data_IF_442523989845
#
_entry.id   IF_442523989845
#
_cell.length_a   1.000
_cell.length_b   1.000
_cell.length_c   1.000
_cell.angle_alpha   90.00
_cell.angle_beta   90.00
_cell.angle_gamma   90.00
#
_symmetry.space_group_name_H-M   'P 1'
#
loop_
_entity.id
_entity.type
_entity.pdbx_description
1 polymer ?
#
# COMPACT_ATOMS: atom_id res chain seq x y z
N UNK A 1 -4.23 -15.83 -0.35
CA UNK A 1 -5.54 -15.54 -0.21
C UNK A 1 -5.63 -14.05 0.27
N UNK A 2 -5.14 -13.67 1.49
CA UNK A 2 -5.35 -12.53 2.07
C UNK A 2 -5.19 -11.09 1.06
N UNK A 3 -3.80 -11.37 0.73
CA UNK A 3 -3.49 -10.30 0.01
C UNK A 3 -3.91 -9.88 -1.32
N UNK A 4 -4.11 -11.30 -2.22
CA UNK A 4 -5.71 -11.50 -2.94
C UNK A 4 -7.05 -10.30 -2.56
N UNK A 5 -7.31 -11.12 -1.73
CA UNK A 5 -8.79 -10.48 -1.40
C UNK A 5 -8.49 -8.55 -0.90
N UNK A 6 -7.24 -8.28 -0.29
CA UNK A 6 -6.61 -7.10 0.13
C UNK A 6 -6.68 -6.13 -1.31
N UNK A 7 -5.62 -6.42 -2.44
CA UNK A 7 -5.78 -5.70 -3.34
C UNK A 7 -6.97 -5.73 -4.33
N UNK A 8 -7.79 -6.90 -4.57
CA UNK A 8 -9.09 -6.63 -4.68
C UNK A 8 -10.17 -5.76 -4.73
N UNK A 9 -9.94 -5.39 -3.14
CA UNK A 9 -10.74 -4.32 -2.17
C UNK A 9 -10.16 -2.97 -2.63
N UNK A 10 -8.67 -2.41 -2.59
CA UNK A 10 -8.25 -1.60 -3.00
C UNK A 10 -8.19 -1.01 -4.44
N UNK A 11 -8.25 -1.96 -5.38
CA UNK A 11 -8.34 -1.40 -6.76
C UNK A 11 -10.00 -1.14 -7.01
N UNK A 12 -10.99 -1.93 -6.59
CA UNK A 12 -12.24 -1.75 -6.86
C UNK A 12 -12.99 -0.38 -5.69
N UNK A 13 -12.46 -0.26 -5.16
CA UNK A 13 -13.11 0.46 -4.30
C UNK A 13 -13.05 2.16 -4.77
N UNK A 14 -14.66 2.70 -4.57
CA UNK A 14 -14.45 3.86 -5.33
C UNK A 14 -13.89 4.90 -4.81
N UNK A 15 -14.07 5.07 -3.44
CA UNK A 15 -13.28 5.88 -2.66
C UNK A 15 -12.07 6.02 -2.68
N UNK A 16 -11.31 5.07 -3.45
CA UNK A 16 -9.92 5.07 -3.36
C UNK A 16 -9.53 5.55 -4.89
N UNK A 17 -10.36 5.76 -5.52
CA UNK A 17 -9.97 6.10 -7.04
C UNK A 17 -9.05 7.21 -7.22
N UNK A 18 -9.69 8.39 -6.18
CA UNK A 18 -8.80 9.81 -6.56
C UNK A 18 -7.62 9.49 -5.88
N UNK A 19 -7.35 9.16 -5.07
CA UNK A 19 -5.93 8.93 -4.14
C UNK A 19 -5.22 7.94 -5.51
N UNK A 20 -5.65 6.92 -5.80
CA UNK A 20 -5.20 5.92 -7.08
C UNK A 20 -4.42 7.01 -8.14
N UNK A 21 -5.36 7.46 -8.71
CA UNK A 21 -5.30 8.46 -9.59
C UNK A 21 -4.04 9.82 -9.56
N UNK A 22 -4.36 10.34 -8.21
CA UNK A 22 -3.48 11.40 -8.14
C UNK A 22 -2.04 11.14 -7.57
N UNK A 23 -2.19 9.72 -6.70
CA UNK A 23 -0.39 8.86 -6.26
C UNK A 23 0.28 8.71 -7.76
N UNK A 24 -0.07 8.03 -8.84
CA UNK A 24 0.60 7.83 -9.78
C UNK A 24 1.08 9.02 -11.18
N UNK A 25 1.99 8.81 -10.93
CA UNK A 25 2.56 9.68 -12.31
C UNK A 25 2.90 8.48 -13.75
N UNK A 26 2.43 9.14 -14.30
CA UNK A 26 2.45 8.03 -16.25
C UNK A 26 3.65 8.64 -16.87
N UNK A 27 4.30 7.34 -17.48
CA UNK A 27 5.37 7.95 -18.30
C UNK A 27 6.72 8.65 -17.16
N UNK A 28 6.56 8.82 -16.54
CA UNK A 28 7.99 9.54 -15.67
C UNK A 28 8.96 7.94 -15.22
N UNK A 29 10.16 8.41 -15.30
CA UNK A 29 11.14 7.78 -14.35
C UNK A 29 11.23 7.93 -12.91
N UNK A 30 11.45 9.47 -13.00
CA UNK A 30 11.78 10.11 -11.57
C UNK A 30 10.47 11.22 -11.62
N UNK A 31 10.19 11.22 -10.49
CA UNK A 31 9.09 12.26 -10.19
C UNK A 31 9.35 12.66 -8.82
N UNK A 32 9.23 14.05 -8.36
CA UNK A 32 9.57 14.29 -7.17
C UNK A 32 7.68 14.57 -6.60
N UNK A 33 6.90 14.41 -7.27
CA UNK A 33 5.41 14.08 -5.96
C UNK A 33 4.44 12.77 -6.91
N UNK A 34 4.65 12.07 -6.12
CA UNK A 34 3.69 10.46 -6.42
C UNK A 34 4.43 9.44 -6.86
N UNK A 35 4.26 8.40 -7.55
CA UNK A 35 5.11 7.33 -7.23
C UNK A 35 4.91 6.93 -8.84
N UNK A 36 6.19 6.91 -9.89
CA UNK A 36 6.46 6.91 -11.25
C UNK A 36 5.77 5.47 -11.19
N UNK A 37 5.00 5.48 -12.81
CA UNK A 37 4.43 3.95 -13.02
C UNK A 37 5.28 3.15 -12.93
N UNK A 38 6.49 3.26 -13.32
CA UNK A 38 7.65 2.02 -13.71
C UNK A 38 7.98 1.85 -12.16
N UNK A 39 8.03 2.53 -11.38
CA UNK A 39 8.30 1.85 -10.12
C UNK A 39 7.07 0.92 -9.41
N UNK A 40 5.77 0.66 -10.00
CA UNK A 40 4.95 -0.34 -9.43
C UNK A 40 5.33 -1.36 -9.67
N UNK A 41 6.11 -2.17 -10.24
CA UNK A 41 6.81 -3.53 -10.40
C UNK A 41 5.11 -3.89 -11.44
N UNK A 42 4.60 -3.11 -11.87
CA UNK A 42 4.06 -3.82 -13.33
C UNK A 42 4.50 -4.06 -14.69
N UNK A 43 4.56 -4.58 -15.43
CA UNK A 43 4.68 -5.05 -16.55
C UNK A 43 3.88 -3.67 -17.49
N UNK A 44 4.27 -3.78 -18.75
CA UNK A 44 4.49 -2.57 -20.00
C UNK A 44 2.76 -2.80 -20.32
N UNK A 45 2.12 -3.49 -21.00
CA UNK A 45 0.83 -3.80 -20.91
C UNK A 45 -0.33 -3.51 -19.64
N UNK A 46 0.16 -4.14 -19.08
CA UNK A 46 -0.71 -3.80 -17.35
C UNK A 46 -0.87 -2.35 -17.11
N UNK A 47 0.32 -1.55 -17.18
CA UNK A 47 0.99 -0.46 -16.77
C UNK A 47 0.03 0.94 -17.91
N UNK A 48 0.08 0.07 -19.25
CA UNK A 48 -1.29 0.47 -20.19
C UNK A 48 -2.52 0.93 -19.82
N UNK A 49 -2.58 -0.36 -19.41
CA UNK A 49 -4.52 -0.47 -19.29
C UNK A 49 -4.81 -0.06 -18.04
N UNK A 50 -4.02 0.12 -17.03
CA UNK A 50 -4.10 0.60 -15.74
C UNK A 50 -3.73 2.57 -16.16
N UNK A 51 -3.40 2.74 -16.99
CA UNK A 51 -3.19 4.15 -17.29
C UNK A 51 -4.47 4.70 -18.09
N UNK A 52 -4.89 3.85 -18.32
CA UNK A 52 -6.41 4.15 -19.29
C UNK A 52 -7.42 3.93 -18.29
N UNK A 53 -7.71 2.89 -17.49
CA UNK A 53 -8.52 2.96 -16.54
C UNK A 53 -8.82 4.15 -15.55
N UNK A 54 -7.55 4.70 -15.38
CA UNK A 54 -7.28 5.83 -14.08
C UNK A 54 -7.62 7.15 -15.07
N UNK A 55 -7.61 7.68 -16.22
CA UNK A 55 -8.41 8.50 -16.74
C UNK A 55 -9.70 8.63 -16.41
N UNK A 56 -11.23 7.94 -16.21
CA UNK A 56 -12.03 8.19 -15.71
C UNK A 56 -12.83 7.18 -14.59
N UNK A 57 -13.29 7.86 -13.67
CA UNK A 57 -14.16 6.56 -12.51
C UNK A 57 -14.80 5.64 -13.38
N UNK A 58 -15.32 5.62 -14.20
CA UNK A 58 -16.57 4.98 -14.85
C UNK A 58 -15.60 3.93 -15.82
N UNK A 59 -14.61 3.86 -16.18
CA UNK A 59 -13.32 3.12 -16.91
C UNK A 59 -13.17 2.32 -15.98
N UNK A 60 -13.04 2.63 -14.46
CA UNK A 60 -11.93 1.89 -13.78
C UNK A 60 -13.22 0.91 -13.35
N UNK A 61 -14.33 1.53 -12.88
CA UNK A 61 -15.21 0.40 -12.49
C UNK A 61 -15.62 -0.76 -13.92
N UNK A 62 -15.92 -0.32 -15.12
CA UNK A 62 -16.18 -1.19 -15.98
C UNK A 62 -14.67 -2.18 -16.09
N UNK A 63 -13.71 -1.60 -15.74
CA UNK A 63 -13.02 -2.73 -15.88
C UNK A 63 -12.78 -3.51 -14.79
N UNK A 64 -12.89 -3.10 -13.48
CA UNK A 64 -12.51 -4.01 -12.16
C UNK A 64 -14.55 -4.86 -11.99
N UNK A 65 -15.25 -4.57 -12.99
CA UNK A 65 -16.55 -5.54 -13.19
C UNK A 65 -15.67 -6.79 -13.89
N UNK A 66 -15.31 -6.37 -14.85
CA UNK A 66 -14.19 -7.50 -16.15
C UNK A 66 -13.33 -8.15 -15.21
N UNK A 67 -12.74 -8.20 -14.26
CA UNK A 67 -11.86 -8.79 -13.22
C UNK A 67 -10.45 -8.35 -13.82
N UNK A 68 -10.64 -6.93 -14.31
CA UNK A 68 -9.52 -6.37 -14.55
C UNK A 68 -8.51 -5.55 -13.17
N UNK A 69 -9.10 -6.32 -12.53
CA UNK A 69 -8.16 -5.96 -11.20
C UNK A 69 -7.05 -6.97 -10.85
N UNK A 70 -7.73 -8.32 -11.63
CA UNK A 70 -7.06 -9.49 -10.79
C UNK A 70 -5.49 -9.07 -11.84
N UNK A 71 -5.21 -8.47 -12.84
CA UNK A 71 -3.66 -9.11 -12.88
C UNK A 71 -2.75 -7.57 -12.58
N UNK A 72 -3.09 -6.67 -12.14
CA UNK A 72 -2.26 -5.55 -11.44
C UNK A 72 -2.24 -6.19 -9.66
N UNK A 73 -3.44 -7.06 -9.19
CA UNK A 73 -3.26 -7.66 -7.72
C UNK A 73 -1.84 -8.78 -7.85
N UNK A 74 -2.39 -9.63 -9.04
CA UNK A 74 -1.33 -10.39 -9.42
C UNK A 74 0.52 -9.83 -9.39
N UNK A 75 0.36 -8.93 -10.18
CA UNK A 75 1.78 -8.58 -9.81
C UNK A 75 2.52 -7.66 -8.84
N UNK A 76 1.36 -6.49 -8.22
CA UNK A 76 1.66 -5.43 -7.16
C UNK A 76 1.48 -6.42 -5.85
N UNK A 77 0.73 -7.17 -5.75
CA UNK A 77 0.97 -8.41 -3.93
C UNK A 77 0.72 -9.99 -4.35
N UNK A 78 0.83 -10.45 -4.97
CA UNK A 78 0.76 -11.84 -4.78
C UNK A 78 2.10 -12.54 -5.42
N UNK A 79 2.68 -11.86 -6.33
CA UNK A 79 4.10 -12.57 -6.68
C UNK A 79 4.63 -11.77 -6.16
N UNK A 80 5.12 -10.35 -5.71
CA UNK A 80 6.04 -10.03 -4.88
C UNK A 80 6.41 -10.50 -3.44
N UNK A 81 4.78 -11.13 -3.32
CA UNK A 81 4.79 -11.83 -1.86
C UNK A 81 5.08 -13.25 -1.65
N UNK A 82 4.96 -13.59 -2.91
CA UNK A 82 5.61 -15.08 -2.65
C UNK A 82 7.06 -15.18 -3.17
N UNK A 83 7.97 -14.41 -3.72
CA UNK A 83 8.64 -14.17 -4.20
C UNK A 83 9.78 -13.01 -3.15
N UNK A 84 9.44 -12.49 -1.94
CA UNK A 84 10.01 -12.02 -1.28
C UNK A 84 10.72 -12.89 0.12
N UNK A 85 11.69 -12.73 0.86
CA UNK A 85 12.92 -13.44 1.84
C UNK A 85 11.45 -13.51 3.06
N UNK A 86 10.72 -12.57 3.37
CA UNK A 86 9.84 -12.24 4.56
C UNK A 86 8.72 -11.24 4.66
N UNK A 87 7.68 -12.10 4.95
CA UNK A 87 6.88 -10.68 5.79
C UNK A 87 6.88 -10.29 7.03
N UNK A 88 7.17 -9.00 7.22
CA UNK A 88 6.72 -9.12 8.97
C UNK A 88 6.03 -7.72 9.27
N UNK A 89 5.52 -7.58 10.53
CA UNK A 89 4.79 -6.77 11.12
C UNK A 89 5.85 -5.67 11.96
N UNK A 90 5.49 -4.33 12.31
CA UNK A 90 5.83 -3.71 13.31
C UNK A 90 4.89 -3.56 14.63
N UNK A 91 5.15 -3.79 15.70
CA UNK A 91 4.62 -3.96 16.53
C UNK A 91 4.83 -2.88 17.62
N UNK A 92 3.59 -2.01 18.13
CA UNK A 92 3.84 -1.40 19.16
C UNK A 92 3.18 -1.51 20.58
N UNK A 93 4.05 -1.00 21.60
CA UNK A 93 4.01 -1.59 22.62
C UNK A 93 2.32 -1.99 22.98
N UNK A 94 1.71 -0.79 23.39
CA UNK A 94 0.04 -0.78 23.10
C UNK A 94 -0.36 0.11 21.79
N UNK A 95 -1.62 -0.40 21.38
CA UNK A 95 -2.46 0.21 20.50
C UNK A 95 -2.25 1.88 20.40
N UNK A 96 -2.00 2.11 19.52
CA UNK A 96 -1.76 3.57 19.15
C UNK A 96 -2.81 4.81 18.83
N UNK A 97 -2.76 5.57 20.40
CA UNK A 97 -4.03 6.01 20.55
C UNK A 97 -3.88 7.90 19.93
N UNK A 98 -2.66 8.44 19.98
CA UNK A 98 -2.13 9.57 19.89
C UNK A 98 -0.94 10.08 18.29
N UNK A 99 -1.12 11.10 18.01
CA UNK A 99 -0.17 11.55 16.92
C UNK A 99 1.40 10.97 17.56
N UNK A 100 1.64 10.88 18.76
CA UNK A 100 3.18 11.14 19.28
C UNK A 100 3.31 10.17 19.01
N UNK A 101 2.42 8.65 19.44
CA UNK A 101 2.59 7.16 18.85
C UNK A 101 2.92 6.82 17.46
N UNK A 102 1.92 7.98 16.69
CA UNK A 102 2.35 7.94 15.48
C UNK A 102 3.65 8.46 14.87
N UNK A 103 4.40 8.89 15.32
CA UNK A 103 5.81 9.51 15.09
C UNK A 103 6.92 8.51 15.54
N UNK A 104 6.18 7.79 16.71
CA UNK A 104 7.18 6.65 17.49
C UNK A 104 7.17 5.69 16.30
N UNK A 105 6.05 4.93 15.96
CA UNK A 105 5.79 4.14 15.22
C UNK A 105 6.65 4.38 13.66
N UNK A 106 6.68 5.81 12.86
CA UNK A 106 7.44 6.00 12.09
C UNK A 106 8.73 5.79 12.26
N UNK A 107 9.23 6.18 13.41
CA UNK A 107 10.59 6.31 13.96
C UNK A 107 10.92 5.04 13.71
N UNK A 108 10.22 3.98 14.25
CA UNK A 108 10.59 2.15 14.55
C UNK A 108 10.87 1.91 12.67
N UNK A 109 9.97 2.13 11.98
CA UNK A 109 9.60 1.77 10.64
C UNK A 109 10.84 2.59 10.00
N UNK A 110 11.27 3.86 10.03
CA UNK A 110 12.77 4.43 9.42
C UNK A 110 13.83 3.63 10.31
N UNK A 111 14.21 3.48 11.19
CA UNK A 111 15.19 2.37 11.58
C UNK A 111 15.26 0.95 10.71
N UNK A 112 14.04 0.33 10.70
CA UNK A 112 14.16 -0.99 10.35
C UNK A 112 14.19 -0.99 8.48
N UNK A 113 13.93 0.43 7.81
CA UNK A 113 14.34 0.60 6.28
C UNK A 113 15.54 0.92 6.23
N UNK A 114 16.29 1.90 6.77
CA UNK A 114 17.34 2.30 6.96
C UNK A 114 18.52 0.61 6.99
N UNK A 115 18.03 0.31 7.96
CA UNK A 115 18.91 -0.84 8.22
C UNK A 115 19.01 -2.43 7.25
N UNK A 116 17.59 -2.16 6.61
CA UNK A 116 17.45 -3.16 5.29
C UNK A 116 18.38 -2.32 4.29
N UNK A 117 18.40 -1.43 3.92
CA UNK A 117 18.91 -0.83 2.98
C UNK A 117 20.61 -0.84 3.25
N UNK A 118 21.41 -0.66 4.29
CA UNK A 118 22.77 -1.04 4.69
C UNK A 118 22.32 -2.37 4.36
N UNK A 119 21.55 -3.66 4.69
CA UNK A 119 22.44 -4.65 4.74
C UNK A 119 21.96 -5.08 2.70
N UNK A 120 22.01 -4.16 2.14
CA UNK A 120 21.29 -4.24 0.11
C UNK A 120 20.19 -4.63 0.20
N UNK A 121 19.14 -4.97 1.75
CA UNK A 121 17.66 -5.42 1.44
C UNK A 121 16.89 -4.47 0.82
N UNK A 122 15.61 -4.99 -0.49
CA UNK A 122 14.88 -4.28 -0.78
C UNK A 122 13.79 -4.01 0.45
N UNK A 123 12.94 -3.21 0.74
CA UNK A 123 11.83 -3.49 1.73
C UNK A 123 10.70 -2.40 0.92
N UNK A 124 9.55 -3.92 0.70
CA UNK A 124 7.92 -2.98 0.48
C UNK A 124 7.48 -3.25 1.23
N UNK A 125 6.91 -1.72 1.87
CA UNK A 125 5.23 -1.72 2.21
C UNK A 125 4.03 -2.51 1.63
N UNK A 126 3.01 -3.17 2.73
CA UNK A 126 2.02 -3.57 2.49
C UNK A 126 1.20 -3.70 3.52
N UNK A 127 0.95 -2.24 3.65
CA UNK A 127 0.07 -1.73 4.82
C UNK A 127 -1.06 -1.29 4.73
N UNK A 128 -1.50 -2.03 3.40
CA UNK A 128 -3.16 -1.23 2.92
C UNK A 128 -4.50 -2.48 3.74
N UNK A 129 -3.68 -3.42 3.92
CA UNK A 129 -5.19 -4.60 5.19
C UNK A 129 -5.32 -3.93 6.54
N UNK A 130 -3.93 -3.22 6.88
CA UNK A 130 -3.72 -2.72 8.21
C UNK A 130 -4.84 -1.32 8.33
N UNK A 131 -4.42 -0.81 7.38
CA UNK A 131 -5.58 0.65 6.85
C UNK A 131 -6.99 0.27 6.96
N UNK A 132 -7.18 -0.98 6.09
CA UNK A 132 -8.75 -1.23 6.53
C UNK A 132 -9.02 -2.38 7.65
N UNK A 133 -8.28 -3.00 8.46
CA UNK A 133 -8.15 -3.09 9.65
C UNK A 133 -8.62 -2.21 10.84
N UNK A 134 -7.70 -0.63 10.80
CA UNK A 134 -8.16 0.07 11.34
C UNK A 134 -9.45 1.13 11.51
N UNK A 135 -10.04 1.11 10.00
CA UNK A 135 -11.12 1.72 10.00
C UNK A 135 -12.34 1.01 10.37
N UNK A 136 -12.40 -0.56 10.61
CA UNK A 136 -12.83 -1.71 11.17
C UNK A 136 -12.76 -1.86 12.73
N UNK A 137 -11.91 -1.53 13.30
CA UNK A 137 -11.33 -1.73 14.56
C UNK A 137 -12.05 -0.67 15.28
N UNK A 138 -11.63 0.90 14.62
CA UNK A 138 -12.69 2.20 15.45
C UNK A 138 -13.42 2.57 15.09
N UNK A 139 -14.48 1.29 14.12
CA UNK A 139 -15.54 2.02 13.93
C UNK A 139 -15.99 3.06 13.00
N UNK A 140 -14.60 3.36 12.67
CA UNK A 140 -14.73 4.67 10.89
C UNK A 140 -15.45 4.10 9.74
N UNK A 141 -16.86 4.52 9.05
CA UNK A 141 -17.03 4.01 7.74
C UNK A 141 -15.90 4.63 6.84
N UNK A 142 -15.84 3.95 5.99
CA UNK A 142 -14.73 4.08 4.82
C UNK A 142 -15.32 3.91 3.26
N UNK A 143 -16.52 2.96 3.44
CA UNK A 143 -17.64 2.97 2.28
C UNK A 143 -19.18 3.00 2.57
N UNK A 144 -19.66 3.25 1.74
CA UNK A 144 -21.39 2.83 1.26
C UNK A 144 -21.53 1.01 0.63
N UNK A 145 -20.06 0.39 0.05
CA UNK A 145 -20.63 -0.64 -0.18
C UNK A 145 -20.30 -1.83 0.52
N UNK A 146 -21.74 -2.36 0.44
CA UNK A 146 -21.74 -3.51 1.43
C UNK A 146 -20.91 -5.13 1.49
N UNK A 147 -20.46 -4.79 0.11
CA UNK A 147 -19.57 -6.25 -0.34
C UNK A 147 -18.23 -5.98 -0.02
N UNK A 148 -17.47 -4.54 -0.97
CA UNK A 148 -16.04 -4.05 0.15
C UNK A 148 -16.39 -4.03 1.58
N UNK A 149 -17.11 -3.82 2.14
CA UNK A 149 -17.16 -3.90 3.53
C UNK A 149 -16.98 -5.34 3.78
N UNK A 150 -17.75 -5.96 3.46
CA UNK A 150 -17.45 -7.70 4.06
C UNK A 150 -16.10 -8.10 3.39
N UNK A 151 -15.80 -7.57 2.36
CA UNK A 151 -14.58 -7.67 2.03
C UNK A 151 -13.17 -7.34 2.79
N UNK A 152 -13.24 -5.87 3.45
CA UNK A 152 -12.47 -5.74 4.45
C UNK A 152 -12.55 -6.67 5.90
N UNK A 153 -13.66 -6.93 5.76
CA UNK A 153 -13.96 -7.64 7.84
C UNK A 153 -12.70 -9.37 7.19
N UNK A 154 -13.30 -9.67 5.83
CA UNK A 154 -12.74 -10.90 5.27
C UNK A 154 -10.96 -10.86 5.93
N UNK A 155 -11.00 -9.48 5.31
CA UNK A 155 -8.93 -9.02 5.26
C UNK A 155 -8.71 -9.37 6.79
N UNK A 156 -9.07 -8.23 7.54
CA UNK A 156 -8.90 -8.09 8.75
C UNK A 156 -8.89 -8.88 9.51
N UNK A 157 -9.79 -10.18 9.51
CA UNK A 157 -10.37 -11.49 10.54
C UNK A 157 -8.72 -12.37 9.88
N UNK A 158 -8.49 -12.18 8.90
CA UNK A 158 -7.42 -13.32 7.89
C UNK A 158 -6.34 -12.63 8.65
N UNK A 159 -5.99 -10.77 8.75
CA UNK A 159 -5.07 -10.10 8.85
C UNK A 159 -4.75 -10.81 10.44
N UNK A 160 -5.92 -10.39 11.38
CA UNK A 160 -5.50 -11.16 13.62
C UNK A 160 -5.42 -12.55 13.38
N UNK A 161 -5.61 -13.59 12.50
CA UNK A 161 -5.11 -15.28 12.47
C UNK A 161 -3.53 -14.92 12.50
N UNK A 162 -3.64 -14.04 11.76
CA UNK A 162 -2.11 -14.27 10.99
C UNK A 162 -0.94 -13.37 11.92
N UNK A 163 -0.94 -12.43 12.70
CA UNK A 163 -0.51 -11.96 13.24
C UNK A 163 -0.81 -12.64 15.17
N UNK A 164 -1.72 -13.59 15.40
CA UNK A 164 -1.75 -14.04 16.55
C UNK A 164 -3.01 -13.37 17.39
N UNK A 165 -4.34 -12.28 17.13
CA UNK A 165 -5.07 -12.38 17.43
C UNK A 165 -5.37 -11.12 16.97
N UNK A 166 -6.44 -10.40 17.95
CA UNK A 166 -7.27 -8.79 17.76
C UNK A 166 -6.31 -7.85 18.10
N UNK A 167 -5.99 -8.34 19.44
CA UNK A 167 -4.95 -7.62 20.53
C UNK A 167 -3.76 -6.97 19.51
N UNK A 168 -2.89 -8.50 19.42
CA UNK A 168 -1.61 -8.13 18.68
C UNK A 168 -1.94 -7.23 17.25
N UNK A 169 -3.53 -7.39 16.57
CA UNK A 169 -3.46 -6.68 15.18
C UNK A 169 -3.38 -5.02 15.83
N UNK A 170 -4.52 -4.96 16.92
CA UNK A 170 -4.78 -3.35 17.19
C UNK A 170 -3.41 -2.50 17.45
N UNK A 171 -2.28 -3.34 17.66
CA UNK A 171 -0.95 -2.93 18.22
C UNK A 171 -0.26 -2.86 16.84
N UNK A 172 -0.76 -3.34 15.84
CA UNK A 172 0.32 -3.57 14.29
C UNK A 172 0.28 -2.12 13.45
N UNK A 173 1.51 -1.89 13.41
CA UNK A 173 1.54 -0.04 13.32
C UNK A 173 2.08 -0.23 11.65
N UNK A 174 2.81 -1.46 11.13
CA UNK A 174 3.05 -1.28 9.69
C UNK A 174 3.27 -2.65 9.64
N UNK A 175 2.99 -3.27 8.04
CA UNK A 175 3.12 -4.56 7.01
C UNK A 175 4.18 -3.89 5.89
N UNK A 176 5.00 -5.00 6.05
CA UNK A 176 5.61 -5.06 5.00
C UNK A 176 6.57 -6.38 4.11
N UNK A 177 7.14 -6.23 3.24
CA UNK A 177 7.72 -7.97 2.68
C UNK A 177 9.00 -7.13 2.54
N UNK A 178 10.00 -8.08 2.73
CA UNK A 178 11.35 -7.54 2.99
C UNK A 178 12.71 -8.50 2.02
N UNK A 179 13.20 -8.54 1.27
CA UNK A 179 14.15 -9.62 0.14
C UNK A 179 15.37 -9.17 -0.69
N UNK A 180 15.84 -9.96 -1.14
CA UNK A 180 17.11 -9.57 -2.12
C UNK A 180 16.74 -9.20 -3.59
N UNK A 181 17.48 -8.34 -4.21
CA UNK A 181 16.51 -8.36 -5.37
C UNK A 181 17.40 -7.06 -6.44
N UNK A 182 17.21 -6.96 -7.74
CA UNK A 182 17.48 -5.86 -8.50
C UNK A 182 17.49 -4.49 -7.48
N UNK A 183 18.54 -3.36 -8.35
CA UNK A 183 17.97 -2.32 -8.03
C UNK A 183 16.79 -1.27 -8.26
N UNK A 184 16.27 -0.74 -7.85
CA UNK A 184 15.01 -0.04 -8.59
C UNK A 184 15.52 1.16 -10.04
N UNK A 185 15.04 0.69 -11.15
CA UNK A 185 15.47 1.98 -12.09
C UNK A 185 14.44 3.02 -12.41
N UNK A 186 13.45 3.24 -11.36
CA UNK A 186 12.71 4.13 -11.20
C UNK A 186 12.00 4.49 -10.12
N UNK A 187 11.90 5.70 -9.61
CA UNK A 187 12.22 6.51 -7.98
C UNK A 187 11.12 7.72 -8.10
N UNK A 188 10.60 8.20 -7.12
CA UNK A 188 10.24 8.94 -6.25
C UNK A 188 11.18 9.76 -5.59
N UNK A 189 11.33 11.03 -6.35
CA UNK A 189 12.64 11.72 -5.76
C UNK A 189 11.67 12.23 -4.36
N UNK A 190 12.89 13.40 -3.54
CA UNK A 190 12.17 14.48 -2.55
C UNK A 190 12.08 15.82 -3.49
N UNK A 191 11.10 16.01 -2.65
CA UNK A 191 10.90 17.98 -2.68
C UNK A 191 12.08 18.48 -2.79
N UNK A 192 12.37 19.10 -3.10
CA UNK A 192 13.63 20.38 -2.42
C UNK A 192 13.25 20.90 -0.90
N UNK A 193 14.34 20.99 -0.31
CA UNK A 193 13.79 21.38 0.94
C UNK A 193 13.32 22.75 1.19
N UNK A 194 13.69 23.81 0.26
CA UNK A 194 13.31 25.18 0.62
C UNK A 194 11.48 25.04 -0.08
N UNK A 195 11.52 24.54 -1.12
CA UNK A 195 9.98 23.96 -1.06
C UNK A 195 9.24 23.13 0.22
N UNK A 196 9.54 22.19 0.75
CA UNK A 196 9.33 21.86 1.81
C UNK A 196 8.98 22.93 3.12
N UNK A 197 10.18 23.73 3.45
CA UNK A 197 10.19 25.03 4.32
C UNK A 197 9.13 26.00 4.10
N UNK A 198 8.48 25.85 2.45
CA UNK A 198 7.51 26.76 2.03
C UNK A 198 8.63 28.11 2.24
N UNK A 199 9.58 28.11 2.44
CA UNK A 199 10.65 29.45 1.42
C UNK A 199 10.72 29.63 0.09
N UNK A 200 9.17 30.46 -0.32
CA UNK A 200 9.81 30.86 -1.63
C UNK A 200 10.62 31.71 -2.20
N UNK A 201 10.96 31.72 -3.17
CA UNK A 201 12.03 32.69 -3.94
C UNK A 201 11.55 33.67 -4.39
#
# INVERSE_FOLDING_TARGET
ALLWRNGILRLTLHEAYRAHREAVRWGERYSSRGIPDRALGLDPLTRHIMRWAMGSPGRALALARLGGAWLPVLEMDVLPALRCAAHFALLAPEPPAGPEDQVEAGRAVQRLWLTAARLNLRLQPEYTPLVFARYLLEGVPFTRDAAARRRAEAVTAGLGRLLGGREVLARAVFLGRLGAGPQPRARSLRLPLQELMGCQS
#
